data_IF_173808315789
#
_entry.id   IF_173808315789
#
_cell.length_a   1.000
_cell.length_b   1.000
_cell.length_c   1.000
_cell.angle_alpha   90.00
_cell.angle_beta   90.00
_cell.angle_gamma   90.00
#
_symmetry.space_group_name_H-M   'P 1'
#
loop_
_entity.id
_entity.type
_entity.pdbx_description
1 polymer ?
#
# COMPACT_ATOMS: atom_id res chain seq x y z
N UNK A 1 -58.22 -14.80 7.22
CA UNK A 1 -57.41 -15.89 7.12
C UNK A 1 -56.39 -15.07 5.52
N UNK A 2 -55.42 -14.27 6.03
CA UNK A 2 -54.65 -13.99 5.19
C UNK A 2 -53.19 -13.87 5.86
N UNK A 3 -52.68 -14.74 5.68
CA UNK A 3 -51.79 -14.84 6.53
C UNK A 3 -50.31 -14.22 4.97
N UNK A 4 -49.81 -12.65 5.33
CA UNK A 4 -48.69 -12.06 5.30
C UNK A 4 -47.40 -13.31 4.90
N UNK A 5 -47.29 -13.61 3.49
CA UNK A 5 -46.20 -14.55 2.84
C UNK A 5 -45.23 -13.16 2.99
N UNK A 6 -43.88 -12.66 3.80
CA UNK A 6 -42.87 -12.07 3.40
C UNK A 6 -41.98 -13.27 2.84
N UNK A 7 -41.73 -12.78 1.33
CA UNK A 7 -40.70 -13.24 0.69
C UNK A 7 -39.56 -12.39 1.35
N UNK A 8 -38.87 -13.44 1.90
CA UNK A 8 -37.25 -12.98 1.83
C UNK A 8 -36.78 -12.93 0.90
N UNK A 9 -36.35 -11.97 0.12
CA UNK A 9 -35.22 -11.55 -1.06
C UNK A 9 -34.11 -11.97 -0.61
N UNK A 10 -33.66 -13.18 -0.55
CA UNK A 10 -32.18 -13.32 -0.19
C UNK A 10 -31.08 -12.57 -1.28
N UNK A 11 -31.04 -11.96 -1.26
CA UNK A 11 -30.15 -11.16 -1.63
C UNK A 11 -28.07 -12.08 -1.81
N UNK A 12 -28.42 -12.29 -2.53
CA UNK A 12 -27.11 -13.23 -2.85
C UNK A 12 -25.95 -12.52 -2.39
N UNK A 13 -25.00 -12.76 -1.44
CA UNK A 13 -23.50 -11.47 -1.04
C UNK A 13 -23.49 -11.29 -2.51
N UNK A 14 -23.25 -10.46 -3.15
CA UNK A 14 -22.49 -9.64 -4.63
C UNK A 14 -20.99 -10.68 -4.19
N UNK A 15 -21.01 -11.80 -4.82
CA UNK A 15 -19.09 -12.34 -4.69
C UNK A 15 -18.68 -11.20 -4.87
N UNK A 16 -18.15 -10.45 -4.42
CA UNK A 16 -16.94 -9.14 -4.09
C UNK A 16 -15.89 -10.21 -5.13
N UNK A 17 -15.15 -9.67 -6.67
CA UNK A 17 -14.52 -10.49 -6.79
C UNK A 17 -13.10 -9.61 -6.59
N UNK A 18 -12.61 -10.41 -4.93
CA UNK A 18 -11.61 -9.88 -4.26
C UNK A 18 -10.55 -9.89 -4.71
N UNK A 19 -10.64 -10.42 -5.78
CA UNK A 19 -9.38 -10.58 -6.83
C UNK A 19 -9.16 -10.66 -8.06
N UNK A 20 -8.63 -9.96 -8.90
CA UNK A 20 -8.33 -9.89 -10.36
C UNK A 20 -7.25 -10.61 -11.00
N UNK A 21 -7.30 -11.27 -12.29
CA UNK A 21 -6.34 -12.12 -12.43
C UNK A 21 -5.86 -11.35 -13.86
N UNK A 22 -4.51 -10.59 -14.22
CA UNK A 22 -4.10 -10.27 -14.97
C UNK A 22 -3.02 -11.36 -15.68
N UNK A 23 -3.30 -10.78 -17.75
CA UNK A 23 -2.38 -11.99 -18.16
C UNK A 23 -1.15 -11.17 -18.99
N UNK A 24 -0.29 -11.66 -19.40
CA UNK A 24 0.93 -11.04 -20.34
C UNK A 24 0.04 -11.07 -21.65
N UNK A 25 0.07 -10.40 -22.89
CA UNK A 25 0.22 -10.73 -23.81
C UNK A 25 0.99 -11.75 -24.47
N UNK A 26 0.07 -12.83 -24.98
CA UNK A 26 0.69 -13.79 -25.50
C UNK A 26 1.15 -13.91 -26.47
N UNK A 27 2.79 -14.69 -26.95
CA UNK A 27 3.43 -14.35 -28.25
C UNK A 27 3.30 -15.93 -28.34
N UNK A 28 3.81 -16.99 -27.53
CA UNK A 28 3.90 -18.17 -27.49
C UNK A 28 3.03 -18.82 -26.02
N UNK A 29 2.52 -19.92 -26.15
CA UNK A 29 1.75 -20.83 -25.24
C UNK A 29 2.50 -22.19 -24.37
N UNK A 30 3.64 -22.18 -24.76
CA UNK A 30 4.98 -23.43 -24.32
C UNK A 30 4.87 -23.76 -23.05
N UNK A 31 4.96 -25.24 -22.69
CA UNK A 31 4.81 -25.56 -21.04
C UNK A 31 3.82 -25.50 -20.66
N UNK A 32 3.56 -25.99 -18.90
CA UNK A 32 2.37 -25.66 -18.17
C UNK A 32 2.73 -24.97 -17.44
N UNK A 33 1.40 -24.42 -16.71
CA UNK A 33 1.02 -23.74 -15.70
C UNK A 33 1.65 -24.45 -14.38
N UNK A 34 2.13 -23.81 -13.67
CA UNK A 34 2.32 -24.26 -12.33
C UNK A 34 1.08 -23.40 -11.33
N UNK A 35 1.14 -23.95 -10.46
CA UNK A 35 -0.29 -23.75 -9.41
C UNK A 35 0.47 -22.08 -9.61
N UNK A 36 -0.66 -21.34 -8.38
CA UNK A 36 -0.83 -19.89 -8.33
C UNK A 36 0.42 -19.66 -6.57
N UNK A 37 1.02 -18.77 -6.37
CA UNK A 37 1.38 -18.78 -5.49
C UNK A 37 1.46 -17.26 -4.93
N UNK A 38 0.80 -17.18 -3.66
CA UNK A 38 0.65 -16.20 -3.35
C UNK A 38 1.04 -15.53 -1.97
N UNK A 39 1.04 -14.32 -1.54
CA UNK A 39 1.60 -13.50 -0.38
C UNK A 39 0.41 -13.96 0.43
N UNK A 40 1.05 -13.37 1.69
CA UNK A 40 0.01 -13.98 3.12
C UNK A 40 -1.08 -12.83 2.94
N UNK A 41 -2.35 -13.64 3.31
CA UNK A 41 -3.44 -12.50 3.71
C UNK A 41 -3.10 -11.11 3.90
N UNK A 42 -3.09 -9.96 3.38
CA UNK A 42 -2.71 -8.41 3.44
C UNK A 42 -1.38 -7.99 3.52
N UNK A 43 -0.59 -9.09 3.19
CA UNK A 43 0.41 -8.25 2.00
C UNK A 43 0.39 -8.58 0.53
N UNK A 44 1.52 -7.12 0.19
CA UNK A 44 1.30 -7.02 -1.79
C UNK A 44 2.75 -7.12 -2.06
N UNK A 45 3.27 -7.60 -3.31
CA UNK A 45 4.31 -7.57 -3.73
C UNK A 45 5.42 -6.30 -4.04
N UNK A 46 6.16 -5.85 -3.24
CA UNK A 46 6.96 -4.90 -3.34
C UNK A 46 8.15 -4.89 -4.29
N UNK A 47 8.68 -6.08 -4.33
CA UNK A 47 9.76 -5.96 -5.56
C UNK A 47 9.71 -7.55 -5.99
N UNK A 48 10.88 -7.61 -7.08
CA UNK A 48 10.94 -9.07 -7.73
C UNK A 48 12.52 -8.98 -8.16
N UNK A 49 12.72 -10.13 -8.59
CA UNK A 49 13.75 -11.02 -9.17
C UNK A 49 14.24 -11.94 -9.99
N UNK A 50 14.21 -11.89 -10.80
CA UNK A 50 14.32 -12.86 -12.17
C UNK A 50 15.50 -13.71 -12.16
N UNK A 51 15.23 -15.12 -12.45
CA UNK A 51 15.83 -16.34 -13.29
C UNK A 51 16.08 -15.98 -14.38
N UNK A 52 17.38 -16.03 -14.70
CA UNK A 52 18.07 -15.62 -16.18
C UNK A 52 18.92 -17.13 -16.59
N UNK A 53 18.91 -17.20 -17.73
CA UNK A 53 20.22 -18.04 -18.02
C UNK A 53 20.99 -16.83 -18.63
N UNK A 54 22.35 -17.01 -18.46
CA UNK A 54 23.20 -15.70 -19.38
C UNK A 54 23.68 -16.76 -20.37
N UNK A 55 24.09 -15.44 -21.20
CA UNK A 55 25.33 -15.66 -22.56
C UNK A 55 26.14 -16.56 -22.65
N UNK A 56 26.27 -17.97 -23.27
CA UNK A 56 27.06 -19.56 -23.02
C UNK A 56 27.93 -19.07 -24.02
N UNK A 57 28.31 -17.50 -24.56
CA UNK A 57 29.35 -16.65 -25.10
C UNK A 57 29.28 -17.12 -26.75
N UNK A 58 28.39 -18.27 -27.30
CA UNK A 58 27.97 -18.77 -28.65
C UNK A 58 26.91 -19.51 -28.76
N UNK A 59 25.82 -18.79 -28.26
CA UNK A 59 24.25 -19.76 -28.45
C UNK A 59 23.36 -18.08 -28.24
N UNK A 60 22.14 -18.52 -28.43
CA UNK A 60 20.77 -17.68 -28.24
C UNK A 60 20.74 -17.95 -26.68
N UNK A 61 20.91 -17.46 -26.12
CA UNK A 61 20.68 -17.58 -24.65
C UNK A 61 20.33 -16.00 -24.08
N UNK A 62 19.12 -15.89 -23.56
CA UNK A 62 18.91 -14.78 -22.63
C UNK A 62 17.04 -15.32 -21.77
N UNK A 63 17.05 -16.41 -22.10
CA UNK A 63 15.63 -16.65 -21.59
C UNK A 63 15.58 -16.90 -19.99
N UNK A 64 14.15 -16.08 -19.76
CA UNK A 64 13.82 -16.30 -18.18
C UNK A 64 13.10 -17.80 -17.79
N UNK A 65 13.82 -18.01 -16.64
CA UNK A 65 13.56 -19.50 -15.97
C UNK A 65 12.58 -19.68 -15.38
N UNK A 66 12.36 -18.66 -14.09
CA UNK A 66 11.90 -18.05 -12.99
C UNK A 66 11.54 -16.54 -12.64
N UNK A 67 10.11 -16.18 -11.82
CA UNK A 67 9.82 -14.88 -11.44
C UNK A 67 9.56 -14.85 -10.17
N UNK A 68 10.30 -14.24 -9.24
CA UNK A 68 10.07 -14.15 -7.36
C UNK A 68 9.65 -12.75 -7.31
N UNK A 69 8.37 -12.95 -7.13
CA UNK A 69 7.70 -11.59 -6.14
C UNK A 69 7.91 -11.61 -4.90
N UNK A 70 8.80 -10.48 -3.88
CA UNK A 70 8.37 -9.95 -2.41
C UNK A 70 7.38 -9.68 -1.70
N UNK A 71 7.37 -10.05 -0.95
CA UNK A 71 6.29 -9.64 -0.48
C UNK A 71 6.19 -9.10 1.25
N UNK A 72 5.20 -7.79 1.18
CA UNK A 72 5.29 -7.58 2.35
C UNK A 72 3.49 -6.57 3.23
N UNK A 73 3.17 -6.42 4.69
CA UNK A 73 2.58 -5.71 4.75
C UNK A 73 2.60 -4.92 3.95
N UNK A 74 0.93 -4.07 4.00
CA UNK A 74 1.34 -2.14 3.18
C UNK A 74 2.07 -1.43 4.51
N UNK A 75 2.42 -0.54 3.74
CA UNK A 75 3.28 0.96 4.32
C UNK A 75 4.38 0.17 5.39
N UNK A 76 4.56 -1.16 5.46
CA UNK A 76 6.09 -1.54 6.11
C UNK A 76 7.13 -1.15 5.01
N UNK A 77 8.04 -0.40 5.26
CA UNK A 77 9.71 0.03 4.79
C UNK A 77 10.75 -1.23 5.18
N UNK A 78 10.14 -2.58 5.71
CA UNK A 78 11.50 -3.96 5.95
C UNK A 78 11.45 -4.33 4.70
N UNK A 79 12.45 -4.46 4.67
CA UNK A 79 13.30 -5.29 3.08
C UNK A 79 13.40 -6.86 3.81
N UNK A 80 12.45 -7.61 3.87
CA UNK A 80 12.48 -9.27 4.36
C UNK A 80 13.21 -10.05 2.75
N UNK A 81 14.43 -10.77 3.41
CA UNK A 81 14.86 -11.40 2.31
C UNK A 81 13.75 -12.92 1.78
N UNK A 82 13.18 -13.02 2.89
CA UNK A 82 12.81 -14.60 3.22
C UNK A 82 11.54 -14.94 3.08
N UNK A 83 10.49 -13.39 3.08
CA UNK A 83 9.15 -13.51 2.38
C UNK A 83 9.18 -13.34 1.03
N UNK A 84 8.99 -14.28 -0.04
CA UNK A 84 9.13 -14.25 -1.37
C UNK A 84 8.83 -15.45 -1.96
N UNK A 85 7.25 -15.14 -3.29
CA UNK A 85 6.55 -16.58 -3.96
C UNK A 85 7.24 -16.34 -5.36
N UNK A 86 7.25 -17.71 -5.81
CA UNK A 86 7.51 -17.72 -7.13
C UNK A 86 6.37 -19.05 -7.76
N UNK A 87 6.18 -19.17 -9.10
CA UNK A 87 5.22 -20.03 -9.15
C UNK A 87 5.90 -20.86 -10.42
N UNK A 88 6.46 -22.05 -9.74
CA UNK A 88 7.82 -22.62 -10.50
C UNK A 88 9.18 -22.17 -10.87
N UNK A 89 10.19 -22.80 -10.80
CA UNK A 89 11.25 -22.50 -11.78
C UNK A 89 11.73 -23.76 -12.44
N UNK A 90 12.44 -23.36 -13.65
CA UNK A 90 13.02 -23.90 -14.51
C UNK A 90 14.69 -23.91 -13.85
N UNK A 91 15.40 -24.98 -14.63
CA UNK A 91 16.77 -26.00 -14.13
C UNK A 91 17.90 -24.64 -14.35
N UNK A 92 18.03 -24.04 -15.52
CA UNK A 92 19.25 -23.34 -15.59
C UNK A 92 19.11 -21.70 -15.77
N UNK A 93 20.06 -21.19 -15.48
CA UNK A 93 20.22 -19.73 -15.18
C UNK A 93 20.78 -19.30 -13.73
N UNK A 94 20.91 -18.40 -13.85
CA UNK A 94 20.88 -17.51 -12.22
C UNK A 94 20.60 -16.80 -12.22
N UNK A 95 19.91 -16.53 -10.45
CA UNK A 95 19.13 -15.51 -10.36
C UNK A 95 19.80 -14.12 -10.04
N UNK A 96 19.24 -13.00 -10.78
CA UNK A 96 19.94 -11.64 -10.87
C UNK A 96 19.55 -10.84 -9.73
N UNK A 97 20.12 -9.75 -9.55
CA UNK A 97 19.54 -8.64 -8.52
C UNK A 97 18.45 -8.44 -8.20
N UNK A 98 17.96 -8.47 -6.86
CA UNK A 98 16.21 -8.29 -6.18
C UNK A 98 16.22 -6.51 -7.02
N UNK A 99 15.06 -6.41 -7.22
CA UNK A 99 14.79 -4.74 -7.57
C UNK A 99 13.28 -4.66 -6.69
N UNK A 100 13.66 -3.45 -5.80
CA UNK A 100 12.73 -2.95 -5.41
C UNK A 100 11.60 -2.26 -5.51
N UNK A 101 10.55 -1.69 -5.25
CA UNK A 101 9.68 -0.53 -5.13
C UNK A 101 10.53 0.22 -4.23
N UNK A 102 10.62 1.86 -4.77
CA UNK A 102 11.21 2.65 -3.29
C UNK A 102 9.63 3.09 -2.15
N UNK A 103 10.30 3.73 -1.25
CA UNK A 103 9.54 3.88 0.00
C UNK A 103 8.83 2.60 0.21
N UNK A 104 7.05 3.28 0.86
CA UNK A 104 5.84 2.05 1.24
C UNK A 104 5.55 1.82 -0.56
N UNK A 105 5.79 2.21 -1.93
CA UNK A 105 5.34 1.94 -3.07
C UNK A 105 5.84 0.03 -2.90
N UNK A 106 4.35 -0.60 -3.55
CA UNK A 106 3.60 -1.72 -4.23
C UNK A 106 3.72 -2.25 -5.82
N UNK A 107 3.76 -3.47 -6.35
CA UNK A 107 3.48 -3.76 -7.55
C UNK A 107 2.17 -3.48 -7.76
N UNK A 108 1.82 -2.44 -8.69
CA UNK A 108 0.50 -2.11 -9.24
C UNK A 108 0.19 -3.06 -10.30
N UNK A 109 0.94 -3.60 -11.15
CA UNK A 109 1.21 -3.93 -12.43
C UNK A 109 2.42 -4.70 -12.66
N UNK A 110 2.29 -5.19 -13.98
CA UNK A 110 3.58 -5.92 -14.55
C UNK A 110 3.98 -5.90 -16.35
N UNK A 111 4.73 -6.18 -17.00
CA UNK A 111 4.73 -6.33 -18.00
C UNK A 111 6.15 -7.63 -18.38
N UNK A 112 6.13 -8.32 -19.37
CA UNK A 112 6.33 -9.35 -19.87
C UNK A 112 7.32 -8.71 -21.17
N UNK A 113 8.56 -8.98 -21.13
CA UNK A 113 9.38 -8.53 -22.36
C UNK A 113 9.75 -10.42 -23.11
N UNK A 114 8.79 -10.66 -24.14
CA UNK A 114 9.35 -11.41 -25.03
C UNK A 114 9.24 -11.51 -26.70
N UNK A 115 9.76 -12.08 -27.38
CA UNK A 115 9.94 -11.86 -28.57
C UNK A 115 8.88 -12.28 -29.73
N UNK A 116 8.53 -11.86 -30.52
CA UNK A 116 7.15 -12.25 -31.32
C UNK A 116 7.72 -13.69 -31.62
N UNK A 117 6.85 -14.48 -32.50
CA UNK A 117 7.31 -15.29 -33.63
C UNK A 117 7.63 -14.79 -35.40
N UNK A 118 8.98 -15.50 -35.27
CA UNK A 118 9.84 -15.07 -36.13
C UNK A 118 9.87 -15.74 -37.20
N UNK A 119 8.28 -16.67 -37.40
CA UNK A 119 8.72 -17.39 -38.47
C UNK A 119 9.38 -18.81 -39.25
N UNK A 120 9.67 -19.69 -37.97
CA UNK A 120 10.25 -20.64 -38.40
C UNK A 120 12.27 -20.19 -37.83
N UNK A 121 12.45 -19.54 -36.45
CA UNK A 121 13.50 -19.65 -35.83
C UNK A 121 12.51 -19.93 -34.57
N UNK A 122 13.86 -21.02 -33.24
CA UNK A 122 13.11 -21.61 -32.31
C UNK A 122 12.53 -20.25 -31.30
N UNK A 123 11.34 -20.23 -31.26
CA UNK A 123 10.46 -19.23 -30.76
C UNK A 123 11.11 -18.99 -29.45
N UNK A 124 11.65 -17.75 -29.55
CA UNK A 124 12.67 -17.38 -27.73
C UNK A 124 11.21 -16.94 -27.21
N UNK A 125 11.08 -17.77 -25.48
CA UNK A 125 10.34 -17.44 -24.56
C UNK A 125 10.52 -15.67 -24.28
N UNK A 126 9.91 -15.87 -22.88
CA UNK A 126 9.73 -14.89 -21.92
C UNK A 126 11.34 -14.21 -21.76
N UNK A 127 11.95 -13.36 -21.81
CA UNK A 127 13.43 -12.62 -21.47
C UNK A 127 13.88 -11.96 -20.56
N UNK A 128 12.86 -10.98 -20.12
CA UNK A 128 12.49 -10.23 -19.25
C UNK A 128 10.98 -10.37 -18.51
N UNK A 129 11.21 -9.78 -17.27
CA UNK A 129 10.08 -9.30 -16.28
C UNK A 129 10.14 -7.91 -15.52
N UNK A 130 9.28 -7.02 -15.90
CA UNK A 130 9.00 -5.99 -15.31
C UNK A 130 7.68 -5.98 -14.23
N UNK A 131 7.98 -4.98 -12.91
CA UNK A 131 7.05 -4.35 -11.92
C UNK A 131 6.72 -3.36 -12.06
N UNK A 132 5.28 -2.57 -11.97
CA UNK A 132 5.50 -1.37 -12.23
C UNK A 132 5.02 -0.65 -10.62
N UNK A 133 5.47 0.19 -9.71
CA UNK A 133 5.75 0.48 -8.69
C UNK A 133 4.39 1.68 -8.70
N UNK A 134 3.89 1.25 -7.98
CA UNK A 134 3.01 3.12 -7.34
C UNK A 134 2.38 3.07 -5.64
N UNK A 135 2.03 4.00 -5.63
CA UNK A 135 1.24 4.30 -4.23
C UNK A 135 -0.40 3.40 -4.37
N UNK A 136 0.03 2.51 -2.68
CA UNK A 136 -1.42 1.24 -2.96
C UNK A 136 -2.69 2.03 -3.30
N UNK A 137 -2.70 3.45 -3.14
CA UNK A 137 -4.30 3.71 -3.52
C UNK A 137 -4.01 4.77 -4.48
N UNK A 138 -2.73 5.08 -4.62
CA UNK A 138 -2.23 6.19 -6.08
C UNK A 138 -3.23 5.56 -6.85
N UNK A 139 -3.31 6.31 -8.37
CA UNK A 139 -3.48 6.54 -9.87
C UNK A 139 -2.51 5.35 -10.47
N UNK A 140 -3.15 4.52 -11.08
CA UNK A 140 -2.22 3.28 -11.65
C UNK A 140 -1.85 3.77 -13.17
N UNK A 141 -0.53 3.93 -12.99
CA UNK A 141 0.77 4.58 -13.44
C UNK A 141 1.95 3.56 -14.44
N UNK A 142 2.49 3.70 -15.12
CA UNK A 142 3.55 3.24 -15.45
C UNK A 142 5.06 4.03 -15.69
N UNK A 143 4.83 4.76 -14.84
CA UNK A 143 6.22 5.80 -14.83
C UNK A 143 6.99 4.98 -14.36
N UNK A 144 6.65 4.81 -12.94
CA UNK A 144 7.76 4.16 -12.18
C UNK A 144 7.87 2.84 -12.09
N UNK A 145 8.90 2.00 -12.54
CA UNK A 145 8.84 0.13 -12.73
C UNK A 145 10.39 -0.29 -12.41
N UNK A 146 10.67 -1.41 -12.01
CA UNK A 146 11.36 -1.94 -12.03
C UNK A 146 11.49 -3.53 -12.41
N UNK A 147 12.78 -3.90 -13.33
CA UNK A 147 12.75 -5.08 -14.25
C UNK A 147 13.98 -6.04 -14.32
N UNK A 148 14.07 -7.00 -14.19
CA UNK A 148 15.30 -7.65 -14.66
C UNK A 148 16.69 -7.33 -15.02
N UNK A 149 17.73 -7.35 -14.24
CA UNK A 149 18.96 -7.24 -15.33
C UNK A 149 19.28 -8.20 -16.50
N UNK A 150 18.33 -7.63 -17.54
CA UNK A 150 18.91 -8.71 -18.77
C UNK A 150 19.30 -8.36 -19.61
N UNK A 151 19.99 -9.14 -20.12
CA UNK A 151 20.41 -8.54 -21.99
C UNK A 151 19.28 -9.03 -22.52
N UNK A 152 19.04 -8.49 -23.67
CA UNK A 152 17.68 -8.98 -24.40
C UNK A 152 17.10 -8.54 -25.78
N UNK A 153 16.24 -8.96 -26.08
CA UNK A 153 16.16 -8.50 -27.93
C UNK A 153 14.52 -8.97 -28.23
N UNK A 154 13.54 -9.20 -27.09
CA UNK A 154 12.30 -9.20 -27.04
C UNK A 154 12.13 -7.96 -26.83
N UNK A 155 10.86 -7.80 -27.02
CA UNK A 155 9.62 -6.39 -26.66
C UNK A 155 8.86 -6.29 -25.70
N UNK A 156 9.35 -5.71 -25.50
CA UNK A 156 8.07 -5.15 -24.04
C UNK A 156 6.67 -5.66 -24.49
N UNK A 157 5.75 -6.46 -23.95
CA UNK A 157 4.45 -6.83 -24.74
C UNK A 157 2.88 -5.84 -24.33
N UNK A 158 3.25 -4.87 -23.07
CA UNK A 158 2.31 -4.29 -22.77
C UNK A 158 1.97 -4.07 -21.58
N UNK A 159 2.24 -3.26 -20.80
CA UNK A 159 1.72 -2.87 -19.13
C UNK A 159 0.34 -3.76 -18.76
N UNK A 160 -0.18 -4.59 -18.15
CA UNK A 160 -1.21 -4.99 -17.25
C UNK A 160 -1.25 -4.12 -15.94
N UNK A 161 -1.59 -3.54 -15.54
CA UNK A 161 -1.98 -2.88 -14.49
C UNK A 161 -3.49 -3.38 -13.59
N UNK A 162 -3.05 -3.43 -12.48
CA UNK A 162 -3.91 -3.34 -11.33
C UNK A 162 -5.08 -3.07 -11.68
N UNK A 163 -6.98 -2.89 -11.00
CA UNK A 163 -8.07 -1.82 -11.08
C UNK A 163 -7.26 -0.72 -10.18
N UNK A 164 -7.64 0.35 -9.66
CA UNK A 164 -7.61 1.10 -9.11
C UNK A 164 -8.07 0.56 -7.74
N UNK A 165 -7.22 0.86 -6.51
CA UNK A 165 -7.41 -0.02 -5.40
C UNK A 165 -6.69 -1.90 -5.60
N UNK A 166 -6.24 -2.30 -6.00
CA UNK A 166 -5.96 -2.62 -6.13
C UNK A 166 -4.32 -3.36 -5.85
N UNK A 167 -3.31 -4.27 -5.70
CA UNK A 167 -1.71 -4.55 -6.10
C UNK A 167 -1.74 -5.97 -6.03
N UNK A 168 -0.31 -6.08 -6.75
CA UNK A 168 -0.31 -7.56 -6.93
C UNK A 168 0.06 -8.32 -5.90
N UNK A 169 -0.48 -9.68 -5.43
CA UNK A 169 -0.01 -10.41 -4.58
C UNK A 169 -0.06 -11.86 -4.28
N UNK A 170 -0.30 -11.91 -6.11
CA UNK A 170 0.13 -13.72 -6.38
C UNK A 170 0.68 -13.40 -7.37
N UNK A 171 1.42 -14.58 -8.27
CA UNK A 171 2.18 -15.17 -9.53
C UNK A 171 1.13 -16.23 -9.70
N UNK A 172 1.71 -16.49 -11.14
CA UNK A 172 1.38 -17.52 -12.20
C UNK A 172 2.19 -17.79 -13.17
N UNK A 173 2.84 -19.05 -13.09
CA UNK A 173 3.56 -19.09 -14.88
C UNK A 173 3.67 -20.24 -15.22
N UNK A 174 3.98 -20.05 -16.20
CA UNK A 174 3.75 -21.27 -17.94
C UNK A 174 5.32 -21.28 -18.28
N UNK A 175 5.51 -22.89 -17.90
CA UNK A 175 7.18 -23.14 -17.38
C UNK A 175 7.00 -24.33 -18.39
N UNK A 176 7.82 -24.55 -19.69
CA UNK A 176 8.35 -25.52 -19.89
C UNK A 176 9.20 -26.68 -19.10
N UNK A 177 8.83 -27.77 -19.53
CA UNK A 177 9.64 -28.80 -19.06
C UNK A 177 10.88 -29.47 -19.62
N UNK A 178 11.31 -30.12 -19.34
CA UNK A 178 12.60 -30.85 -19.94
C UNK A 178 12.04 -32.03 -21.29
N UNK A 179 12.41 -31.50 -22.41
CA UNK A 179 11.77 -32.33 -23.75
C UNK A 179 12.87 -33.03 -23.90
N UNK A 180 14.06 -33.40 -23.46
CA UNK A 180 15.23 -34.18 -23.69
C UNK A 180 15.86 -34.10 -24.93
N UNK A 181 15.63 -32.58 -25.20
CA UNK A 181 16.61 -32.45 -26.76
C UNK A 181 16.25 -30.78 -27.23
N UNK A 182 15.54 -30.05 -26.58
CA UNK A 182 15.63 -28.37 -27.20
C UNK A 182 15.42 -27.39 -26.16
N UNK A 183 15.39 -26.37 -25.87
CA UNK A 183 15.75 -25.30 -24.93
C UNK A 183 14.61 -25.80 -23.66
N UNK A 184 14.93 -26.26 -23.13
CA UNK A 184 14.39 -27.69 -21.85
C UNK A 184 13.34 -27.18 -20.78
N UNK A 185 13.79 -25.63 -20.37
CA UNK A 185 13.05 -25.51 -19.70
C UNK A 185 13.31 -23.79 -19.20
N UNK A 186 12.57 -23.32 -20.26
CA UNK A 186 12.38 -21.56 -20.55
C UNK A 186 10.81 -21.38 -19.85
N UNK A 187 10.60 -19.79 -18.93
CA UNK A 187 9.76 -19.68 -18.88
C UNK A 187 8.64 -18.80 -19.83
N UNK A 188 7.56 -19.20 -20.40
CA UNK A 188 7.28 -18.87 -21.72
C UNK A 188 5.62 -17.29 -21.37
N UNK A 189 4.92 -17.70 -20.14
CA UNK A 189 4.57 -16.67 -19.64
C UNK A 189 4.12 -16.53 -18.36
N UNK A 190 3.31 -15.45 -18.11
CA UNK A 190 2.96 -14.43 -16.35
C UNK A 190 1.86 -14.30 -16.86
N UNK A 191 1.19 -14.97 -15.15
CA UNK A 191 -0.28 -14.28 -14.44
C UNK A 191 0.20 -13.47 -13.42
N UNK A 192 0.00 -12.45 -13.41
CA UNK A 192 -0.65 -11.65 -11.77
C UNK A 192 -1.71 -11.71 -11.01
N UNK A 193 -1.56 -11.96 -10.06
CA UNK A 193 -2.85 -11.87 -8.69
C UNK A 193 -2.83 -10.35 -8.78
N UNK A 194 -4.07 -9.62 -8.83
CA UNK A 194 -4.18 -8.46 -8.20
C UNK A 194 -5.41 -8.52 -6.94
N UNK A 195 -4.82 -8.32 -5.44
CA UNK A 195 -5.98 -8.45 -4.44
C UNK A 195 -6.65 -6.93 -4.20
N UNK A 196 -7.80 -7.16 -4.03
CA UNK A 196 -8.65 -5.42 -3.12
C UNK A 196 -7.34 -5.19 -1.59
N UNK A 197 -7.04 -3.90 -2.15
CA UNK A 197 -6.40 -3.18 -0.81
C UNK A 197 -7.65 -3.13 -0.12
N UNK A 198 -7.39 -3.79 1.25
CA UNK A 198 -8.50 -3.65 2.43
C UNK A 198 -7.52 -2.89 3.20
N UNK A 199 -7.88 -1.75 3.79
CA UNK A 199 -7.38 -1.06 4.31
C UNK A 199 -8.25 -1.80 5.61
N UNK A 200 -7.52 -2.22 6.69
CA UNK A 200 -8.09 -2.92 7.72
C UNK A 200 -8.81 -1.75 8.39
N UNK A 201 -9.97 -1.74 8.48
CA UNK A 201 -11.49 -0.90 9.48
C UNK A 201 -11.26 0.46 9.14
N UNK A 202 -10.07 1.44 8.83
CA UNK A 202 -9.84 2.89 8.74
C UNK A 202 -10.62 3.57 7.79
N UNK A 203 -11.86 3.51 8.34
CA UNK A 203 -12.24 5.35 7.94
C UNK A 203 -11.74 6.34 8.80
N UNK A 204 -10.83 7.13 8.37
CA UNK A 204 -10.39 8.56 9.18
C UNK A 204 -11.33 8.89 9.41
N UNK A 205 -11.85 8.92 11.28
CA UNK A 205 -12.63 9.97 11.89
C UNK A 205 -11.51 11.17 12.21
N UNK A 206 -12.33 12.28 12.81
CA UNK A 206 -11.81 13.48 13.79
C UNK A 206 -12.35 13.79 14.97
N UNK A 207 -11.92 14.08 16.02
CA UNK A 207 -12.50 14.85 17.27
C UNK A 207 -11.72 15.81 17.37
N UNK A 208 -12.38 16.79 18.14
CA UNK A 208 -11.54 17.93 18.76
C UNK A 208 -11.65 17.49 20.10
N UNK A 209 -10.54 17.18 20.81
CA UNK A 209 -10.82 17.03 22.54
C UNK A 209 -10.49 17.98 23.08
N UNK A 210 -11.30 18.61 24.57
CA UNK A 210 -10.60 19.38 25.38
C UNK A 210 -9.52 18.92 26.18
N UNK A 211 -8.08 19.95 26.07
CA UNK A 211 -7.25 19.61 26.88
C UNK A 211 -7.53 20.65 28.10
N UNK A 212 -7.65 21.61 27.74
CA UNK A 212 -7.81 22.66 28.75
C UNK A 212 -9.26 23.62 28.41
N UNK A 213 -9.47 24.76 29.67
CA UNK A 213 -10.46 25.32 29.46
C UNK A 213 -10.14 26.77 30.94
N UNK A 214 -10.23 27.54 30.38
CA UNK A 214 -9.43 29.12 31.27
C UNK A 214 -10.20 30.19 31.27
N UNK A 215 -10.82 30.41 32.26
CA UNK A 215 -11.72 32.25 32.29
C UNK A 215 -10.69 33.08 32.84
N UNK A 216 -10.70 34.19 31.60
CA UNK A 216 -9.99 35.75 31.87
C UNK A 216 -10.99 36.60 31.49
N UNK A 217 -12.30 35.86 32.10
CA UNK A 217 -13.39 36.96 31.73
C UNK A 217 -13.62 38.23 32.50
N UNK A 218 -12.83 38.12 33.77
CA UNK A 218 -12.74 39.04 34.91
C UNK A 218 -11.81 40.30 35.04
N UNK A 219 -10.37 39.68 33.96
CA UNK A 219 -9.05 40.55 34.40
C UNK A 219 -9.09 41.42 33.02
N UNK A 220 -8.23 42.92 33.18
CA UNK A 220 -8.06 43.39 32.03
C UNK A 220 -6.29 43.29 31.69
N UNK A 221 -5.87 42.10 32.38
CA UNK A 221 -4.56 41.64 31.55
C UNK A 221 -4.79 40.22 30.75
N UNK A 222 -3.57 40.07 30.32
CA UNK A 222 -3.15 38.56 29.09
C UNK A 222 -2.88 37.65 30.48
N UNK A 223 -3.02 36.44 30.31
CA UNK A 223 -2.36 35.53 30.99
C UNK A 223 -1.76 34.79 30.54
N UNK A 224 -0.52 33.69 30.80
CA UNK A 224 0.06 32.57 30.20
C UNK A 224 -0.24 31.76 31.22
N UNK A 225 -0.78 30.24 30.88
CA UNK A 225 -1.20 29.15 30.71
C UNK A 225 -0.27 28.43 30.31
N UNK A 226 0.44 27.10 30.74
CA UNK A 226 0.92 26.27 30.28
C UNK A 226 -0.04 24.74 30.44
N UNK A 227 -0.08 24.45 29.08
CA UNK A 227 -1.24 22.93 29.32
C UNK A 227 -0.11 22.07 28.56
N UNK A 228 -0.71 20.62 29.84
CA UNK A 228 0.10 19.51 28.99
C UNK A 228 -0.75 18.97 28.09
N UNK A 229 -0.33 18.02 27.02
CA UNK A 229 -0.63 17.81 25.82
C UNK A 229 0.11 16.43 25.40
N UNK A 230 -0.94 15.26 25.12
CA UNK A 230 0.03 14.22 24.90
C UNK A 230 0.09 13.95 23.40
N UNK A 231 0.97 13.38 22.69
CA UNK A 231 1.54 13.20 21.45
C UNK A 231 0.83 11.58 21.58
N UNK A 232 0.56 11.10 20.68
CA UNK A 232 0.37 9.40 20.95
C UNK A 232 -0.65 8.50 20.48
N UNK A 233 -0.42 7.68 20.17
CA UNK A 233 -1.58 6.13 19.59
C UNK A 233 -1.77 5.45 20.73
N UNK A 234 -3.06 5.23 20.59
CA UNK A 234 -4.03 4.78 21.80
C UNK A 234 -5.53 3.69 21.16
N UNK A 235 -5.05 2.77 21.80
CA UNK A 235 -6.87 2.23 21.22
C UNK A 235 -7.85 2.73 22.00
N UNK A 236 -9.50 2.66 21.18
CA UNK A 236 -10.49 3.69 21.98
C UNK A 236 -10.66 3.32 22.71
N UNK A 237 -10.84 1.91 23.52
CA UNK A 237 -11.22 0.93 24.63
C UNK A 237 -10.26 1.41 25.88
N UNK A 238 -9.39 2.41 25.56
CA UNK A 238 -8.68 2.93 26.70
C UNK A 238 -7.91 2.51 27.42
N UNK A 239 -7.34 1.00 26.92
CA UNK A 239 -6.20 0.06 26.88
C UNK A 239 -4.79 1.48 27.13
N UNK A 240 -4.10 1.21 28.07
CA UNK A 240 -2.62 1.96 28.39
C UNK A 240 -1.75 1.20 27.69
N UNK A 241 -2.08 -0.28 27.57
CA UNK A 241 -0.93 -0.75 26.97
C UNK A 241 -0.24 0.02 25.82
N UNK A 242 1.10 0.19 25.54
CA UNK A 242 2.26 0.89 25.00
C UNK A 242 1.87 -0.19 23.40
N UNK A 243 0.95 0.00 21.95
CA UNK A 243 0.89 -0.75 20.86
C UNK A 243 2.29 -1.42 20.75
N UNK A 244 2.58 -2.23 20.37
CA UNK A 244 3.63 -2.95 19.65
C UNK A 244 4.09 -2.08 18.12
N UNK A 245 5.10 -2.33 17.92
CA UNK A 245 5.65 -1.10 17.11
C UNK A 245 4.92 -1.85 15.32
N UNK A 246 4.56 -3.24 15.60
CA UNK A 246 3.93 -4.08 14.74
C UNK A 246 2.36 -3.58 14.25
N UNK A 247 1.61 -3.12 15.55
CA UNK A 247 0.31 -2.45 15.34
C UNK A 247 0.37 -1.32 14.88
N UNK A 248 1.52 -0.70 15.28
CA UNK A 248 1.86 1.05 15.13
C UNK A 248 2.18 0.90 13.58
N UNK A 249 2.85 0.12 12.93
CA UNK A 249 2.94 0.04 11.76
C UNK A 249 2.01 0.14 10.86
N UNK A 250 0.94 -0.91 10.97
CA UNK A 250 -0.34 -1.53 10.51
C UNK A 250 -1.15 -0.25 10.40
N UNK A 251 -1.32 0.51 11.89
CA UNK A 251 -2.22 1.60 11.53
C UNK A 251 -1.24 2.71 11.34
N UNK A 252 -0.67 3.17 10.86
CA UNK A 252 0.37 4.07 10.34
C UNK A 252 -0.23 4.45 8.99
N UNK A 253 0.10 2.93 8.21
CA UNK A 253 0.28 2.34 6.80
C UNK A 253 -1.38 2.41 6.50
N UNK A 254 -2.31 2.33 7.13
CA UNK A 254 -3.72 2.11 7.29
C UNK A 254 -4.35 3.38 7.11
N UNK A 255 -4.25 4.46 8.17
CA UNK A 255 -3.98 6.01 8.05
C UNK A 255 -3.51 6.45 7.09
N UNK A 256 -2.32 6.22 6.78
CA UNK A 256 -1.36 7.09 5.61
C UNK A 256 -2.16 7.16 4.41
N UNK A 257 -2.59 5.56 4.10
CA UNK A 257 -2.90 5.06 2.43
C UNK A 257 -4.68 5.84 2.85
N UNK A 258 -5.78 5.81 3.99
CA UNK A 258 -7.28 6.43 3.54
C UNK A 258 -7.11 7.37 3.80
N UNK A 259 -6.19 8.35 4.40
CA UNK A 259 -6.41 10.07 4.29
C UNK A 259 -6.18 10.44 2.83
N UNK A 260 -4.64 9.47 1.91
CA UNK A 260 -4.43 9.61 0.38
C UNK A 260 -5.76 9.40 -0.08
N UNK A 261 -6.03 8.09 0.11
CA UNK A 261 -7.62 7.74 -0.45
C UNK A 261 -8.77 8.82 -0.75
N UNK A 262 -8.86 9.73 0.62
CA UNK A 262 -10.09 10.65 0.34
C UNK A 262 -9.44 12.00 -0.48
N UNK A 263 -8.60 11.90 -1.18
CA UNK A 263 -7.90 12.84 -2.01
C UNK A 263 -8.32 14.35 -1.41
N UNK A 264 -7.40 14.28 -0.09
CA UNK A 264 -7.57 15.94 0.65
C UNK A 264 -9.20 16.04 1.14
N UNK A 265 -10.37 15.31 0.59
CA UNK A 265 -11.37 15.68 1.34
C UNK A 265 -11.93 15.32 2.98
N UNK A 266 -11.00 14.60 3.27
CA UNK A 266 -10.93 14.55 4.71
C UNK A 266 -10.12 15.50 5.57
N UNK A 267 -8.80 15.69 4.71
CA UNK A 267 -8.38 17.10 5.47
C UNK A 267 -9.13 18.73 4.97
N UNK A 268 -10.15 18.86 4.29
CA UNK A 268 -10.96 19.25 3.92
C UNK A 268 -11.67 19.45 5.09
N UNK A 269 -12.54 18.26 5.18
CA UNK A 269 -13.41 18.60 6.33
C UNK A 269 -12.66 18.87 7.62
N UNK A 270 -11.54 18.27 8.08
CA UNK A 270 -10.59 18.95 9.50
C UNK A 270 -10.19 20.15 8.93
N UNK A 271 -9.74 20.77 8.12
CA UNK A 271 -9.81 22.11 7.80
C UNK A 271 -11.20 23.12 8.05
N UNK A 272 -11.99 22.48 7.97
CA UNK A 272 -13.60 23.53 7.89
C UNK A 272 -13.94 23.61 9.43
N UNK A 273 -13.94 22.52 10.17
CA UNK A 273 -13.76 22.77 11.29
C UNK A 273 -12.49 23.13 12.06
N UNK A 274 -11.58 22.76 11.56
CA UNK A 274 -10.51 24.22 12.16
C UNK A 274 -10.19 25.78 11.75
N UNK A 275 -11.35 25.65 10.46
CA UNK A 275 -10.91 27.29 10.26
C UNK A 275 -12.07 28.29 11.06
N UNK A 276 -12.04 28.01 12.39
CA UNK A 276 -12.44 29.04 13.49
C UNK A 276 -10.99 29.60 13.30
N UNK A 277 -9.87 28.94 12.98
CA UNK A 277 -8.58 29.59 13.50
C UNK A 277 -7.96 29.25 11.29
N UNK A 278 -6.96 30.72 11.37
CA UNK A 278 -6.60 31.36 10.07
C UNK A 278 -5.76 29.88 9.41
N UNK A 279 -5.21 29.18 10.30
CA UNK A 279 -4.33 28.40 9.23
C UNK A 279 -4.39 27.18 8.75
N UNK A 280 -4.64 26.88 7.78
CA UNK A 280 -5.35 25.43 7.05
C UNK A 280 -3.90 24.63 6.86
N UNK A 281 -4.39 23.28 6.99
CA UNK A 281 -3.27 22.36 6.71
C UNK A 281 -3.49 21.61 5.45
N UNK A 282 -2.28 21.31 5.00
CA UNK A 282 -2.11 20.00 3.87
C UNK A 282 -2.28 19.06 4.00
N UNK A 283 -2.78 18.08 3.35
CA UNK A 283 -2.91 16.76 3.37
C UNK A 283 -1.45 16.02 3.96
N UNK A 284 -0.56 16.87 3.50
CA UNK A 284 0.74 16.41 3.89
C UNK A 284 1.26 16.68 5.20
N UNK A 285 0.54 18.26 5.56
CA UNK A 285 1.28 17.69 7.23
C UNK A 285 0.19 17.30 7.79
N UNK A 286 -1.14 16.86 7.68
CA UNK A 286 -1.82 15.97 8.47
C UNK A 286 -1.02 14.34 8.48
N UNK A 287 -0.61 14.20 6.96
CA UNK A 287 -0.20 12.88 7.22
C UNK A 287 1.71 13.06 8.35
N UNK A 288 1.93 13.77 8.25
CA UNK A 288 3.31 14.07 8.60
C UNK A 288 3.45 13.97 10.65
N UNK A 289 2.02 14.83 11.01
CA UNK A 289 1.71 14.45 12.24
C UNK A 289 1.15 13.58 12.55
N UNK A 290 0.16 12.69 12.24
CA UNK A 290 -0.27 11.61 12.24
C UNK A 290 0.98 10.80 12.51
N UNK A 291 2.05 10.67 11.73
CA UNK A 291 3.11 10.06 11.32
C UNK A 291 4.03 10.18 12.71
N UNK A 292 4.38 11.42 13.04
CA UNK A 292 5.02 11.91 14.49
C UNK A 292 4.22 11.41 15.92
N UNK A 293 3.21 11.16 15.81
CA UNK A 293 2.04 10.68 16.70
C UNK A 293 2.20 9.24 17.11
N UNK A 294 2.36 8.56 15.80
CA UNK A 294 2.59 7.17 16.13
C UNK A 294 4.26 6.84 16.27
N UNK A 295 4.84 7.14 15.39
CA UNK A 295 6.28 7.09 16.01
C UNK A 295 7.03 7.94 17.12
N UNK A 296 7.21 9.06 17.42
CA UNK A 296 7.46 9.84 18.24
C UNK A 296 6.78 9.99 19.55
N UNK A 297 6.05 9.22 20.42
CA UNK A 297 4.68 8.97 21.18
C UNK A 297 5.92 10.26 22.53
N UNK A 298 4.71 11.37 22.77
CA UNK A 298 5.52 11.83 24.30
C UNK A 298 4.59 12.85 24.80
N UNK A 299 4.99 13.80 25.88
CA UNK A 299 3.94 14.27 26.54
C UNK A 299 4.52 16.02 26.30
N UNK A 300 4.16 16.99 26.08
CA UNK A 300 4.63 18.28 26.16
C UNK A 300 4.55 19.21 26.79
N UNK A 301 4.71 20.23 26.95
CA UNK A 301 3.56 21.38 27.28
C UNK A 301 4.03 22.45 26.78
N UNK A 302 3.06 23.19 26.37
CA UNK A 302 2.46 24.26 25.34
C UNK A 302 2.08 25.45 26.09
N UNK A 303 2.72 26.39 25.76
CA UNK A 303 1.80 27.44 26.82
C UNK A 303 1.16 28.53 25.80
N UNK A 304 0.21 29.12 26.49
CA UNK A 304 -0.98 29.44 25.42
C UNK A 304 -1.39 30.72 26.48
N UNK A 305 -1.36 31.95 25.71
CA UNK A 305 -1.59 33.31 26.18
C UNK A 305 -3.33 33.78 25.80
N UNK A 306 -3.62 34.19 27.13
CA UNK A 306 -5.18 34.54 26.83
C UNK A 306 -5.18 35.82 27.37
N UNK A 307 -5.97 36.50 26.07
CA UNK A 307 -6.04 37.64 26.40
C UNK A 307 -7.43 38.24 27.13
N UNK A 308 -6.88 39.32 27.47
CA UNK A 308 -7.89 40.10 28.79
C UNK A 308 -9.32 39.95 28.20
N UNK A 309 -10.09 39.76 29.44
CA UNK A 309 -11.74 39.79 29.23
C UNK A 309 -12.01 38.21 28.30
N UNK A 310 -11.36 37.56 28.39
CA UNK A 310 -11.74 36.43 27.27
C UNK A 310 -12.00 34.80 28.19
N UNK A 311 -12.91 34.08 27.91
CA UNK A 311 -13.55 32.66 28.55
C UNK A 311 -12.77 31.92 27.27
N UNK A 312 -11.81 30.87 27.44
CA UNK A 312 -11.19 29.95 25.87
C UNK A 312 -11.33 28.38 26.43
N UNK A 313 -11.29 27.92 25.51
CA UNK A 313 -11.25 25.99 25.73
C UNK A 313 -10.00 26.07 24.34
N UNK A 314 -9.46 24.94 24.82
CA UNK A 314 -7.83 24.26 23.93
C UNK A 314 -7.98 23.31 23.56
N UNK A 315 -8.94 22.62 22.64
CA UNK A 315 -9.24 21.46 22.17
C UNK A 315 -7.82 20.95 20.97
N UNK A 316 -7.52 19.49 21.26
CA UNK A 316 -6.40 19.44 20.28
C UNK A 316 -6.93 17.92 19.17
N UNK A 317 -6.74 18.05 17.96
CA UNK A 317 -7.15 17.68 17.17
C UNK A 317 -6.50 16.36 17.45
N UNK A 318 -7.62 15.23 17.91
CA UNK A 318 -7.20 13.40 17.75
C UNK A 318 -7.95 12.95 16.13
N UNK A 319 -7.29 12.42 15.37
CA UNK A 319 -7.89 11.55 14.09
C UNK A 319 -8.16 9.99 14.73
N UNK A 320 -9.11 9.55 14.28
CA UNK A 320 -9.80 8.04 14.91
C UNK A 320 -9.79 7.36 13.61
N UNK A 321 -9.49 5.78 13.51
CA UNK A 321 -8.80 4.99 12.56
C UNK A 321 -9.55 3.68 13.33
N UNK A 322 -10.74 3.27 12.99
CA UNK A 322 -11.22 1.76 13.88
C UNK A 322 -11.01 1.99 15.34
N UNK A 323 -10.78 1.76 15.86
CA UNK A 323 -10.34 1.20 17.41
C UNK A 323 -9.19 1.87 17.55
N UNK A 324 -8.41 3.23 16.83
CA UNK A 324 -7.18 3.87 17.25
C UNK A 324 -7.87 4.88 17.48
N UNK A 325 -6.77 5.63 17.97
CA UNK A 325 -7.01 7.27 18.56
C UNK A 325 -5.46 7.69 18.47
N UNK A 326 -5.56 8.84 17.72
CA UNK A 326 -4.00 9.87 17.42
C UNK A 326 -4.28 10.90 17.95
N UNK A 327 -3.86 11.67 18.93
CA UNK A 327 -3.86 12.28 19.45
C UNK A 327 -2.82 13.34 19.04
N UNK A 328 -2.69 14.53 17.78
CA UNK A 328 -1.66 15.22 17.15
C UNK A 328 -1.27 16.37 17.71
N UNK A 329 -0.13 16.93 17.33
CA UNK A 329 0.45 17.97 17.69
C UNK A 329 -0.29 19.31 17.38
N UNK A 330 -1.80 19.29 16.85
CA UNK A 330 -2.55 20.46 16.58
C UNK A 330 -3.66 20.72 17.64
N UNK A 331 -3.70 22.21 18.14
CA UNK A 331 -4.52 22.10 19.23
C UNK A 331 -5.32 23.66 17.91
N UNK A 332 -6.61 23.45 18.67
CA UNK A 332 -7.24 25.20 18.52
C UNK A 332 -7.88 25.49 19.74
N UNK A 333 -7.75 26.80 19.55
CA UNK A 333 -8.46 27.82 20.97
C UNK A 333 -9.51 28.02 20.30
N UNK A 334 -10.51 28.37 21.07
CA UNK A 334 -11.81 29.16 21.03
C UNK A 334 -12.20 29.90 21.93
N UNK A 335 -12.81 31.23 21.80
CA UNK A 335 -13.65 32.07 22.35
C UNK A 335 -14.82 31.16 22.83
N UNK A 336 -15.32 30.88 24.40
CA UNK A 336 -16.66 30.52 24.82
C UNK A 336 -17.22 32.11 25.31
N UNK A 337 -18.61 32.07 24.91
CA UNK A 337 -19.40 33.23 25.17
C UNK A 337 -20.17 32.40 26.68
#
# INVERSE_FOLDING_TARGET
MIALIFIFLLTAPAFFCERVELRSPRYTNFGNWHPWSRCRDGEFAYGIQVKVEGDQRGGDDTGLNAVCLFCRPLGSDEISRENWINSGEGLWGVWGARKYCQNTNVLIGFELRSEPDQRGKDDVAADNFAGYCGEPLGPRTKDVWVAGDTPGWGEWTGAQLCPERYAVCGIQSQIEGDQRGGDDTALNNVNVECCKITVAACNPGYSLVRIAHYDNSQSPGTVAHEVLRRISITKTTGSTTTLSNSEKNTVSGSIGASMAYTDGQFTGIVNTELTKSSEKMTTSQLQTMVQDAITNERSEKVTFTIPAWQNIVIDQLVITCGEYRIATAKTITRSIH
#
